data_IF_980566607765
#
_entry.id   IF_980566607765
#
_cell.length_a   1.000
_cell.length_b   1.000
_cell.length_c   1.000
_cell.angle_alpha   90.00
_cell.angle_beta   90.00
_cell.angle_gamma   90.00
#
_symmetry.space_group_name_H-M   'P 1'
#
loop_
_entity.id
_entity.type
_entity.pdbx_description
1 polymer ?
#
# COMPACT_ATOMS: atom_id res chain seq x y z
N UNK A 1 1.48 -41.37 26.02
CA UNK A 1 2.26 -40.13 25.48
C UNK A 1 1.31 -39.78 25.27
N UNK A 2 0.75 -38.08 25.46
CA UNK A 2 -0.37 -37.87 24.88
C UNK A 2 0.02 -36.38 24.97
N UNK A 3 0.62 -36.34 23.68
CA UNK A 3 0.95 -34.83 22.82
C UNK A 3 -0.33 -34.04 23.22
N UNK A 4 0.39 -32.73 23.76
CA UNK A 4 -0.53 -31.89 24.10
C UNK A 4 -0.07 -30.75 23.20
N UNK A 5 -0.88 -30.34 22.06
CA UNK A 5 -0.62 -28.88 21.31
C UNK A 5 -0.87 -27.97 22.13
N UNK A 6 -0.27 -26.96 22.44
CA UNK A 6 -0.47 -25.73 23.27
C UNK A 6 -0.68 -24.86 21.77
N UNK A 7 -2.00 -24.32 21.48
CA UNK A 7 -2.52 -23.17 20.52
C UNK A 7 -2.13 -21.92 21.33
N UNK A 8 -1.05 -22.00 21.38
CA UNK A 8 -0.34 -20.54 21.48
C UNK A 8 -1.05 -19.40 20.33
N UNK A 9 -1.93 -18.96 20.87
CA UNK A 9 -3.09 -17.69 20.31
C UNK A 9 -1.73 -16.66 19.94
N UNK A 10 -1.45 -16.65 18.79
CA UNK A 10 -0.30 -15.74 18.44
C UNK A 10 -0.92 -14.07 18.25
N UNK A 11 -0.48 -13.45 19.36
CA UNK A 11 -1.07 -11.91 20.08
C UNK A 11 -0.46 -11.39 18.52
N UNK A 12 -1.17 -11.12 17.85
CA UNK A 12 -1.07 -10.27 16.83
C UNK A 12 -0.31 -9.20 17.07
N UNK A 13 1.33 -9.16 17.53
CA UNK A 13 1.73 -7.64 17.39
C UNK A 13 1.38 -6.31 16.71
N UNK A 14 1.16 -5.32 17.40
CA UNK A 14 0.88 -4.27 16.87
C UNK A 14 2.49 -3.85 16.23
N UNK A 15 1.93 -4.23 14.85
CA UNK A 15 3.03 -3.67 13.68
C UNK A 15 2.98 -3.01 13.66
N UNK A 16 4.03 -1.88 13.36
CA UNK A 16 4.43 -0.91 13.88
C UNK A 16 3.77 -0.16 12.01
N UNK A 17 2.50 0.30 12.03
CA UNK A 17 2.14 1.06 10.85
C UNK A 17 3.02 1.23 9.62
N UNK A 18 2.96 0.56 8.62
CA UNK A 18 3.90 0.59 7.75
C UNK A 18 3.59 1.64 6.94
N UNK A 19 4.10 2.83 6.53
CA UNK A 19 4.08 3.94 5.85
C UNK A 19 3.14 3.66 4.96
N UNK A 20 3.11 2.23 3.94
CA UNK A 20 2.22 1.71 3.23
C UNK A 20 0.62 2.01 3.38
N UNK A 21 0.49 1.11 4.84
CA UNK A 21 -0.75 1.25 5.05
C UNK A 21 -1.16 2.63 5.66
N UNK A 22 -0.23 3.54 6.14
CA UNK A 22 -1.04 5.31 6.43
C UNK A 22 -1.10 6.27 5.18
N UNK A 23 -0.43 5.36 4.13
CA UNK A 23 -0.37 6.50 3.06
C UNK A 23 -2.09 5.57 2.34
N UNK A 24 -1.76 4.31 2.43
CA UNK A 24 -3.53 3.92 1.66
C UNK A 24 -5.22 4.10 2.43
N UNK A 25 -4.52 4.27 4.13
CA UNK A 25 -5.99 4.47 4.73
C UNK A 25 -6.10 6.50 4.23
N UNK A 26 -5.18 7.04 3.90
CA UNK A 26 -5.48 8.24 3.49
C UNK A 26 -6.74 8.59 2.91
N UNK A 27 -7.74 9.94 3.44
CA UNK A 27 -9.03 9.46 3.02
C UNK A 27 -8.97 10.03 1.26
N UNK A 28 -8.02 10.71 1.09
CA UNK A 28 -8.37 10.91 -0.54
C UNK A 28 -7.66 9.64 -0.93
N UNK A 29 -6.93 9.03 -0.70
CA UNK A 29 -6.46 7.46 -1.65
C UNK A 29 -7.48 6.89 -1.86
N UNK A 30 -8.83 6.76 -0.48
CA UNK A 30 -9.55 5.97 -0.55
C UNK A 30 -10.70 6.16 -1.53
N UNK A 31 -10.98 7.73 -1.65
CA UNK A 31 -11.86 7.82 -2.64
C UNK A 31 -11.47 7.65 -4.39
N UNK A 32 -10.10 7.99 -4.23
CA UNK A 32 -9.63 7.87 -5.95
C UNK A 32 -9.87 5.73 -5.95
N UNK A 33 -9.31 5.13 -4.69
CA UNK A 33 -9.43 3.94 -5.16
C UNK A 33 -11.15 3.21 -5.24
N UNK A 34 -11.88 4.02 -4.71
CA UNK A 34 -13.28 3.64 -4.36
C UNK A 34 -13.84 3.90 -5.31
N UNK A 35 -13.70 5.48 -6.60
CA UNK A 35 -14.18 5.21 -8.11
C UNK A 35 -13.23 5.09 -8.92
N UNK A 36 -12.09 4.01 -8.58
CA UNK A 36 -11.64 3.16 -9.57
C UNK A 36 -12.15 1.65 -9.41
N UNK A 37 -12.88 1.34 -8.49
CA UNK A 37 -13.46 0.14 -8.33
C UNK A 37 -12.35 -1.22 -7.38
N UNK A 38 -11.46 -0.29 -6.71
CA UNK A 38 -10.53 -0.95 -6.41
C UNK A 38 -11.01 -1.50 -4.76
N UNK A 39 -11.02 -2.45 -4.13
CA UNK A 39 -11.05 -2.98 -2.53
C UNK A 39 -9.71 -2.50 -2.33
N UNK A 40 -10.04 -1.95 -0.74
CA UNK A 40 -8.70 -1.24 0.05
C UNK A 40 -9.41 -2.04 1.10
N UNK A 41 -7.85 -1.97 2.21
CA UNK A 41 -7.72 -2.76 3.10
C UNK A 41 -6.31 -3.19 2.87
N UNK A 42 -5.70 -3.89 4.51
CA UNK A 42 -4.72 -4.33 4.58
C UNK A 42 -4.61 -5.86 3.48
N UNK A 43 -3.35 -5.91 2.64
CA UNK A 43 -3.82 -7.01 1.81
C UNK A 43 -4.52 -7.15 0.41
N UNK A 44 -5.21 -5.89 0.04
CA UNK A 44 -6.04 -5.50 -0.41
C UNK A 44 -5.76 -4.91 -2.14
N UNK A 45 -5.44 -4.87 -2.98
CA UNK A 45 -5.07 -4.83 -4.59
C UNK A 45 -4.54 -3.12 -4.10
N UNK A 46 -5.55 -1.92 -3.47
CA UNK A 46 -4.93 -0.63 -3.45
C UNK A 46 -3.67 -1.19 -2.17
N UNK A 47 -3.79 -1.68 -1.20
CA UNK A 47 -2.33 -2.17 -0.79
C UNK A 47 -1.09 -2.33 -1.32
N UNK A 48 -1.49 -3.18 -2.55
CA UNK A 48 -0.23 -3.47 -2.99
C UNK A 48 0.03 -2.62 -3.88
N UNK A 49 -0.88 -1.66 -4.62
CA UNK A 49 -0.21 -0.63 -5.15
C UNK A 49 0.36 0.35 -4.61
N UNK A 50 -0.21 0.78 -3.70
CA UNK A 50 0.87 1.67 -2.43
C UNK A 50 2.13 1.42 -2.30
N UNK A 51 2.20 -0.37 -1.83
CA UNK A 51 3.75 -0.95 -1.36
C UNK A 51 4.33 -0.61 -2.69
N UNK A 52 4.11 -0.98 -4.12
CA UNK A 52 4.91 -0.92 -4.89
C UNK A 52 5.13 0.21 -5.79
N UNK A 53 4.58 0.98 -5.58
CA UNK A 53 5.09 2.61 -6.02
C UNK A 53 5.69 3.05 -4.70
N UNK A 54 5.28 2.77 -3.42
CA UNK A 54 6.32 3.09 -2.32
C UNK A 54 7.54 2.78 -2.18
N UNK A 55 7.59 1.36 -2.11
CA UNK A 55 8.81 0.46 -2.21
C UNK A 55 9.74 0.33 -3.49
N UNK A 56 9.33 0.17 -4.68
CA UNK A 56 9.99 -0.34 -5.59
C UNK A 56 9.73 0.98 -6.13
N UNK A 57 9.48 2.05 -6.72
CA UNK A 57 9.68 3.31 -7.28
C UNK A 57 10.21 4.23 -6.26
N UNK A 58 9.84 4.40 -5.47
CA UNK A 58 10.70 5.38 -4.35
C UNK A 58 11.83 4.79 -3.76
N UNK A 59 11.66 4.06 -2.87
CA UNK A 59 12.61 3.30 -1.95
C UNK A 59 13.77 2.20 -2.42
N UNK A 60 13.59 1.36 -3.26
CA UNK A 60 14.43 0.69 -4.24
C UNK A 60 14.82 0.96 -5.22
N UNK A 61 14.24 2.19 -6.15
CA UNK A 61 14.37 3.23 -7.19
C UNK A 61 14.47 1.41 -8.71
N UNK A 62 13.41 0.61 -8.75
CA UNK A 62 13.85 -0.48 -9.41
C UNK A 62 13.10 -0.23 -10.74
N UNK A 63 11.30 -0.08 -10.30
CA UNK A 63 10.57 0.25 -10.93
C UNK A 63 9.90 1.94 -11.18
N UNK A 64 10.01 2.21 -12.75
CA UNK A 64 9.28 3.99 -12.66
C UNK A 64 7.60 3.91 -12.31
N UNK A 65 7.20 5.41 -12.07
CA UNK A 65 5.66 5.10 -12.43
C UNK A 65 4.81 4.97 -13.48
N UNK A 66 5.60 5.09 -14.47
CA UNK A 66 5.08 4.43 -15.83
C UNK A 66 5.18 2.70 -15.50
N UNK A 67 6.05 1.79 -15.19
CA UNK A 67 5.93 0.78 -15.28
C UNK A 67 4.72 0.18 -14.44
N UNK A 68 4.89 0.66 -13.19
CA UNK A 68 3.47 0.36 -12.84
C UNK A 68 1.99 0.59 -13.13
N UNK A 69 1.72 2.11 -13.96
CA UNK A 69 0.93 2.68 -14.06
C UNK A 69 0.89 1.64 -15.64
N UNK A 70 1.84 0.69 -16.74
CA UNK A 70 1.42 -0.10 -17.39
C UNK A 70 1.12 -1.95 -16.72
N UNK A 71 1.27 -1.79 -15.76
CA UNK A 71 0.45 -2.88 -14.84
C UNK A 71 -0.96 -2.92 -14.00
N UNK A 72 -1.09 -2.01 -13.97
CA UNK A 72 -2.31 -1.51 -13.17
C UNK A 72 -3.10 -0.49 -14.33
N UNK A 73 -4.04 -1.25 -15.06
CA UNK A 73 -4.79 -0.17 -16.08
C UNK A 73 -6.28 -0.53 -14.95
N UNK A 74 -5.99 0.81 -14.59
CA UNK A 74 -7.28 1.34 -13.76
C UNK A 74 -7.36 2.94 -13.87
N UNK A 75 -8.70 3.10 -13.90
CA UNK A 75 -9.21 4.57 -14.75
C UNK A 75 -9.17 5.66 -13.48
N UNK A 76 -8.12 6.03 -13.66
CA UNK A 76 -8.06 7.66 -12.67
C UNK A 76 -6.39 7.21 -11.90
N UNK A 77 -5.54 6.55 -12.69
CA UNK A 77 -4.24 5.66 -12.01
C UNK A 77 -3.45 6.87 -11.89
N UNK A 78 -3.27 8.10 -12.82
CA UNK A 78 -2.10 9.07 -12.35
C UNK A 78 -2.40 9.70 -11.48
N UNK A 79 -3.92 10.24 -11.33
CA UNK A 79 -4.19 10.57 -9.51
C UNK A 79 -4.18 9.95 -8.84
N UNK A 80 -4.50 8.73 -8.49
CA UNK A 80 -3.66 7.55 -7.44
C UNK A 80 -2.19 8.01 -7.71
N UNK A 81 -1.84 7.92 -8.10
CA UNK A 81 -0.17 8.09 -8.03
C UNK A 81 0.59 9.14 -7.52
N UNK A 82 -0.03 10.23 -8.32
CA UNK A 82 0.42 11.56 -7.40
C UNK A 82 -0.04 12.06 -6.22
N UNK A 83 -1.05 11.28 -5.99
CA UNK A 83 -1.69 11.17 -4.24
C UNK A 83 -0.86 10.92 -3.67
N UNK A 84 -0.06 9.31 -3.91
CA UNK A 84 0.50 8.13 -3.43
C UNK A 84 2.08 9.33 -3.54
N UNK A 85 2.56 9.74 -4.26
CA UNK A 85 4.28 10.35 -4.38
C UNK A 85 3.82 11.87 -3.21
N UNK A 86 2.28 12.59 -3.58
CA UNK A 86 2.17 13.41 -2.46
C UNK A 86 2.15 13.17 -0.71
N UNK A 87 1.73 12.20 -0.92
CA UNK A 87 1.63 11.30 0.56
C UNK A 87 2.85 10.87 1.17
N UNK A 88 3.59 10.28 0.02
CA UNK A 88 4.80 10.12 0.25
C UNK A 88 5.99 10.93 0.80
N UNK A 89 5.57 11.93 0.23
CA UNK A 89 6.53 12.91 0.28
C UNK A 89 6.41 13.96 1.43
N UNK A 90 5.08 14.03 1.86
CA UNK A 90 4.82 14.57 3.23
C UNK A 90 4.94 13.84 4.37
N UNK A 91 5.16 12.80 4.76
CA UNK A 91 5.85 11.72 5.33
C UNK A 91 7.40 11.46 5.29
N UNK A 92 8.25 12.45 4.21
CA UNK A 92 9.56 11.93 4.24
C UNK A 92 9.95 11.12 3.65
N UNK A 93 9.71 9.86 3.02
CA UNK A 93 9.41 8.69 2.54
C UNK A 93 10.51 9.23 1.29
N UNK A 94 9.93 10.22 0.52
CA UNK A 94 10.95 10.74 -0.89
C UNK A 94 11.62 12.37 -0.01
N UNK A 95 12.78 12.66 -0.40
CA UNK A 95 13.69 14.16 -0.46
C UNK A 95 13.53 14.32 -1.63
#
# INVERSE_FOLDING_TARGET
MTWKFKSDKVEVKDVPLCVVDEIEESPRLRELFTRAGVKTGHGSPAHRLVSEVVIKVFQEKRETLQDVKSKWNLEGIDDILKEIETQARERGVIK
#
